data_IF_637096954010
#
_entry.id   IF_637096954010
#
_cell.length_a   1.000
_cell.length_b   1.000
_cell.length_c   1.000
_cell.angle_alpha   90.00
_cell.angle_beta   90.00
_cell.angle_gamma   90.00
#
_symmetry.space_group_name_H-M   'P 1'
#
loop_
_entity.id
_entity.type
_entity.pdbx_description
1 polymer ?
#
# COMPACT_ATOMS: atom_id res chain seq x y z
N UNK A 1 -2.79 -15.56 -27.58
CA UNK A 1 -3.72 -16.05 -27.56
C UNK A 1 -4.72 -15.06 -28.23
N UNK A 2 -5.46 -14.87 -29.97
CA UNK A 2 -5.89 -13.80 -29.13
C UNK A 2 -7.32 -13.78 -29.24
N UNK A 3 -7.99 -14.34 -29.20
CA UNK A 3 -8.79 -14.90 -28.32
C UNK A 3 -9.08 -14.65 -26.59
N UNK A 4 -8.36 -14.40 -25.81
CA UNK A 4 -8.37 -14.35 -24.86
C UNK A 4 -7.79 -12.59 -24.32
N UNK A 5 -6.55 -12.10 -25.39
CA UNK A 5 -6.96 -10.50 -25.37
C UNK A 5 -7.91 -10.04 -25.93
N UNK A 6 -8.64 -10.39 -27.01
CA UNK A 6 -10.06 -9.77 -27.21
C UNK A 6 -11.11 -10.14 -26.13
N UNK A 7 -10.99 -11.02 -25.79
CA UNK A 7 -12.48 -10.92 -24.24
C UNK A 7 -12.13 -10.25 -23.23
N UNK A 8 -10.17 -9.81 -22.85
CA UNK A 8 -9.53 -8.95 -22.06
C UNK A 8 -9.49 -7.71 -22.38
N UNK A 9 -9.80 -6.96 -23.76
CA UNK A 9 -10.13 -6.02 -23.99
C UNK A 9 -11.63 -5.48 -24.30
N UNK A 10 -12.94 -6.21 -24.05
CA UNK A 10 -14.20 -6.24 -23.84
C UNK A 10 -14.61 -5.40 -22.00
N UNK A 11 -15.26 -4.05 -22.83
CA UNK A 11 -15.26 -3.06 -21.59
C UNK A 11 -16.02 -3.96 -20.37
N UNK A 12 -17.19 -5.09 -21.44
CA UNK A 12 -17.74 -6.17 -20.26
C UNK A 12 -17.61 -7.06 -19.60
N UNK A 13 -16.29 -7.57 -20.15
CA UNK A 13 -15.28 -8.43 -19.24
C UNK A 13 -14.48 -7.66 -17.92
N UNK A 14 -13.63 -6.67 -18.38
CA UNK A 14 -12.92 -6.13 -17.58
C UNK A 14 -13.98 -5.37 -16.45
N UNK A 15 -15.44 -4.79 -16.84
CA UNK A 15 -16.17 -4.32 -15.69
C UNK A 15 -16.63 -5.63 -14.34
N UNK A 16 -16.86 -6.91 -15.33
CA UNK A 16 -17.12 -7.90 -14.19
C UNK A 16 -15.61 -8.39 -13.75
N UNK A 17 -14.75 -8.47 -13.99
CA UNK A 17 -13.68 -8.53 -13.32
C UNK A 17 -12.92 -7.59 -12.16
N UNK A 18 -13.51 -5.87 -12.61
CA UNK A 18 -13.24 -5.24 -11.57
C UNK A 18 -14.15 -5.41 -10.56
N UNK A 19 -15.76 -5.32 -10.60
CA UNK A 19 -16.81 -5.36 -9.83
C UNK A 19 -16.57 -7.05 -9.11
N UNK A 20 -16.45 -8.36 -8.86
CA UNK A 20 -16.23 -9.92 -8.30
C UNK A 20 -14.88 -9.78 -7.94
N UNK A 21 -14.07 -9.85 -9.24
CA UNK A 21 -12.60 -10.74 -8.88
C UNK A 21 -11.99 -9.05 -7.54
N UNK A 22 -12.13 -8.07 -7.85
CA UNK A 22 -11.18 -7.20 -6.92
C UNK A 22 -11.50 -7.28 -5.78
N UNK A 23 -12.84 -7.23 -5.40
CA UNK A 23 -13.29 -7.39 -4.14
C UNK A 23 -13.15 -8.86 -3.55
N UNK A 24 -13.24 -9.66 -4.49
CA UNK A 24 -12.98 -11.03 -3.72
C UNK A 24 -11.26 -11.23 -3.41
N UNK A 25 -10.28 -10.48 -4.41
CA UNK A 25 -8.89 -10.61 -3.83
C UNK A 25 -8.60 -9.89 -2.73
N UNK A 26 -9.10 -8.55 -2.42
CA UNK A 26 -9.14 -7.77 -1.61
C UNK A 26 -9.41 -8.30 -0.34
N UNK A 27 -10.66 -9.26 -0.39
CA UNK A 27 -10.90 -9.73 1.31
C UNK A 27 -9.71 -11.01 1.40
N UNK A 28 -9.72 -11.79 0.69
CA UNK A 28 -8.58 -12.73 0.58
C UNK A 28 -7.27 -12.05 1.25
N UNK A 29 -6.88 -11.15 0.53
CA UNK A 29 -5.22 -10.52 1.03
C UNK A 29 -5.76 -10.08 1.87
N UNK A 30 -6.67 -9.49 2.94
CA UNK A 30 -7.07 -8.99 4.14
C UNK A 30 -7.12 -10.52 5.29
N UNK A 31 -7.70 -11.62 4.73
CA UNK A 31 -7.88 -12.81 5.35
C UNK A 31 -5.74 -13.02 6.26
N UNK A 32 -5.47 -12.81 5.31
CA UNK A 32 -3.52 -13.21 5.00
C UNK A 32 -2.62 -12.08 5.67
N UNK A 33 -3.48 -11.14 6.45
CA UNK A 33 -2.52 -9.76 7.22
C UNK A 33 -2.09 -9.00 6.40
N UNK A 34 -2.45 -9.47 5.30
CA UNK A 34 -2.15 -8.02 4.13
C UNK A 34 -1.86 -6.90 4.07
N UNK A 35 -1.31 -5.65 4.90
CA UNK A 35 -1.10 -4.92 5.50
C UNK A 35 -0.87 -3.73 3.97
N UNK A 36 0.07 -4.10 3.26
CA UNK A 36 0.78 -3.45 2.01
C UNK A 36 0.75 -3.89 0.98
N UNK A 37 0.61 -3.11 0.13
CA UNK A 37 0.24 -3.05 -1.16
C UNK A 37 1.03 -2.13 -2.10
N UNK A 38 2.12 -1.96 -1.03
CA UNK A 38 3.22 -0.64 -2.33
C UNK A 38 4.65 -2.08 -2.81
N UNK A 39 5.38 -1.80 -3.69
CA UNK A 39 6.62 -2.18 -4.46
C UNK A 39 7.68 -2.32 -3.86
N UNK A 40 7.65 -1.91 -2.66
CA UNK A 40 8.47 -1.65 -1.30
C UNK A 40 9.76 -0.64 -1.76
N UNK A 41 10.69 -0.13 -1.31
CA UNK A 41 12.15 0.47 -1.02
C UNK A 41 13.02 0.45 -0.28
N UNK A 42 14.50 0.42 -0.88
CA UNK A 42 15.54 0.51 -0.15
C UNK A 42 16.38 1.33 -0.92
N UNK A 43 16.83 2.14 0.24
CA UNK A 43 18.25 3.15 0.25
C UNK A 43 19.59 2.35 0.34
N UNK A 44 20.15 2.84 -0.89
CA UNK A 44 21.20 2.73 -1.28
C UNK A 44 22.44 3.74 -0.46
N UNK A 45 23.30 4.03 0.27
CA UNK A 45 23.10 2.77 1.82
C UNK A 45 22.03 2.98 2.56
N UNK A 46 21.44 1.75 2.87
CA UNK A 46 20.57 1.70 3.51
C UNK A 46 20.48 2.50 4.70
N UNK A 47 19.42 3.31 4.67
CA UNK A 47 19.15 3.99 6.64
C UNK A 47 18.62 3.00 7.56
N UNK A 48 18.94 3.08 8.54
CA UNK A 48 18.55 2.26 9.99
C UNK A 48 17.43 3.07 10.35
N UNK A 49 16.40 2.57 9.94
CA UNK A 49 14.95 3.02 10.60
C UNK A 49 14.46 2.06 11.34
N UNK A 50 13.99 2.65 12.80
CA UNK A 50 13.81 2.03 14.06
C UNK A 50 12.10 1.48 13.77
N UNK A 51 11.88 0.84 13.99
CA UNK A 51 10.40 0.02 13.84
C UNK A 51 10.12 -0.74 14.98
N UNK A 52 8.78 -0.67 15.43
CA UNK A 52 8.73 -1.96 16.37
C UNK A 52 8.31 -3.31 16.17
N UNK A 53 8.73 -3.99 16.94
CA UNK A 53 9.02 -5.42 16.33
C UNK A 53 7.82 -6.32 15.49
N UNK A 54 6.42 -5.61 15.36
CA UNK A 54 5.47 -6.09 15.01
C UNK A 54 5.33 -5.29 13.11
N UNK A 55 6.22 -4.56 13.02
CA UNK A 55 6.03 -3.91 12.13
C UNK A 55 7.65 -4.81 10.66
N UNK A 56 8.15 -5.06 11.60
CA UNK A 56 9.87 -5.84 10.96
C UNK A 56 9.12 -5.94 9.71
N UNK A 57 8.60 -6.92 9.48
CA UNK A 57 7.60 -8.00 8.64
C UNK A 57 7.66 -6.87 7.22
N UNK A 58 6.86 -5.80 7.77
CA UNK A 58 7.06 -5.06 6.32
C UNK A 58 7.77 -3.79 6.32
N UNK A 59 8.95 -3.82 6.88
CA UNK A 59 10.18 -3.09 6.56
C UNK A 59 10.42 -2.57 5.52
N UNK A 60 10.45 -2.64 4.27
CA UNK A 60 10.74 -2.60 3.11
C UNK A 60 9.90 -1.46 2.37
N UNK A 61 8.22 -1.96 3.08
CA UNK A 61 7.45 -0.98 2.33
C UNK A 61 7.15 -0.08 3.08
N UNK A 62 7.23 0.08 4.56
CA UNK A 62 7.22 1.35 5.85
C UNK A 62 8.35 2.18 5.15
N UNK A 63 9.60 1.85 4.66
CA UNK A 63 10.40 2.70 4.18
C UNK A 63 10.20 3.41 2.85
N UNK A 64 9.39 2.75 2.40
CA UNK A 64 9.38 3.44 1.18
C UNK A 64 8.00 4.61 1.68
N UNK A 65 7.21 4.43 2.90
CA UNK A 65 6.37 5.41 3.20
C UNK A 65 7.01 6.39 3.89
N UNK A 66 8.17 6.10 4.58
CA UNK A 66 8.83 6.84 5.21
C UNK A 66 9.86 7.85 4.32
N UNK A 67 10.49 7.54 2.98
CA UNK A 67 11.02 7.99 2.04
C UNK A 67 10.03 9.53 1.59
N UNK A 68 8.95 8.62 0.88
CA UNK A 68 7.55 9.97 0.26
C UNK A 68 7.41 10.95 1.61
N UNK A 69 7.02 10.52 2.73
CA UNK A 69 6.31 11.60 3.88
C UNK A 69 7.35 12.20 4.57
N UNK A 70 8.74 11.64 4.84
CA UNK A 70 9.36 12.43 5.21
C UNK A 70 10.18 13.78 4.59
N UNK A 71 9.63 14.15 2.93
CA UNK A 71 10.31 14.90 2.68
C UNK A 71 9.49 16.41 2.58
N UNK A 72 8.75 16.05 3.99
CA UNK A 72 8.17 17.36 4.19
C UNK A 72 7.60 16.83 5.96
N UNK A 73 7.57 18.46 7.13
CA UNK A 73 7.07 17.80 8.42
C UNK A 73 5.99 17.89 8.08
N UNK A 74 5.03 16.72 9.14
CA UNK A 74 4.02 16.28 8.98
C UNK A 74 3.39 16.64 10.56
N UNK A 75 3.70 16.88 11.15
CA UNK A 75 3.65 16.41 12.73
C UNK A 75 2.75 17.70 12.85
N UNK A 76 1.33 17.34 13.05
CA UNK A 76 -0.17 18.41 13.65
C UNK A 76 -0.38 18.58 12.44
N UNK A 77 -0.16 18.33 11.37
CA UNK A 77 -0.84 18.85 9.77
C UNK A 77 -1.90 18.29 9.68
N UNK A 78 -2.83 18.37 8.66
CA UNK A 78 -3.15 17.52 8.51
C UNK A 78 -3.43 17.09 6.90
N UNK A 79 -3.54 15.53 6.86
CA UNK A 79 -3.11 15.02 5.77
C UNK A 79 -4.31 14.08 5.06
N UNK A 80 -4.29 14.21 3.70
CA UNK A 80 -5.13 13.52 3.05
C UNK A 80 -4.45 12.31 2.16
N UNK A 81 -4.16 10.68 2.53
CA UNK A 81 -3.68 9.73 1.81
C UNK A 81 -4.76 9.32 0.85
N UNK A 82 -4.61 9.17 -0.65
CA UNK A 82 -5.67 8.17 -1.87
C UNK A 82 -4.73 7.42 -2.25
N UNK A 83 -5.63 6.28 -2.13
CA UNK A 83 -5.32 5.14 -2.65
C UNK A 83 -4.42 4.43 -1.87
N UNK A 84 -4.27 4.36 -0.33
CA UNK A 84 -4.28 4.07 0.68
C UNK A 84 -4.04 1.93 0.95
N UNK A 85 -4.72 1.73 -0.29
CA UNK A 85 -4.92 0.11 0.06
C UNK A 85 -5.26 -0.44 1.38
N UNK A 86 -4.93 -1.71 1.74
CA UNK A 86 -5.09 -2.09 3.08
C UNK A 86 -5.19 -0.95 4.77
N UNK A 87 -4.46 0.13 4.07
CA UNK A 87 -4.16 1.08 5.35
C UNK A 87 -2.96 0.64 5.85
N UNK A 88 -2.47 -0.40 5.48
CA UNK A 88 -1.07 -0.49 6.83
C UNK A 88 -0.09 1.04 6.68
N UNK A 89 0.50 1.75 5.70
CA UNK A 89 1.21 2.64 5.53
C UNK A 89 0.34 3.87 5.98
N UNK A 90 -0.40 4.12 5.72
CA UNK A 90 -1.56 5.34 6.66
C UNK A 90 -1.43 4.95 8.77
N UNK A 91 -1.97 3.67 8.92
CA UNK A 91 -1.62 3.43 10.19
C UNK A 91 0.11 3.42 10.76
N UNK A 92 0.60 3.53 10.21
CA UNK A 92 2.11 3.57 10.67
C UNK A 92 2.71 5.08 10.42
N UNK A 93 2.04 5.51 9.17
CA UNK A 93 1.94 7.34 9.39
C UNK A 93 1.34 7.86 9.86
N UNK A 94 0.28 7.49 10.70
CA UNK A 94 -0.04 8.27 11.84
C UNK A 94 0.37 7.70 13.30
N UNK A 95 0.95 6.49 13.45
CA UNK A 95 1.38 6.46 14.81
C UNK A 95 2.66 6.64 15.01
N UNK A 96 3.06 7.01 14.01
CA UNK A 96 5.20 7.65 13.87
C UNK A 96 5.32 9.05 13.66
N UNK A 97 4.65 9.83 12.67
CA UNK A 97 4.92 10.82 12.35
C UNK A 97 3.42 11.70 12.32
N UNK A 98 2.34 11.55 13.19
CA UNK A 98 1.48 12.19 14.00
C UNK A 98 0.97 13.32 13.83
N UNK A 99 0.62 12.71 12.25
CA UNK A 99 -0.34 14.31 11.57
C UNK A 99 -1.54 14.71 12.58
N UNK A 100 -2.52 15.75 12.40
CA UNK A 100 -3.54 16.64 13.09
C UNK A 100 -4.14 15.15 12.83
#
# INVERSE_FOLDING_TARGET
MPLIDHLLASGLVRRAIWKFWYPFLTRRLRAEEVLFLNYAFEEDPPRTLVLDPADESNRACIQLYQHVATQTELRGKTVLEVSCGHGGGASWLARTLRPA
#
